data_IF_185441221598
#
_entry.id   IF_185441221598
#
_cell.length_a   1.000
_cell.length_b   1.000
_cell.length_c   1.000
_cell.angle_alpha   90.00
_cell.angle_beta   90.00
_cell.angle_gamma   90.00
#
_symmetry.space_group_name_H-M   'P 1'
#
loop_
_entity.id
_entity.type
_entity.pdbx_description
1 polymer ?
#
# COMPACT_ATOMS: atom_id res chain seq x y z
N UNK A 1 -12.33 -3.55 -9.84
CA UNK A 1 -12.28 -2.32 -9.82
C UNK A 1 -10.98 -2.39 -8.89
N UNK A 2 -10.17 -1.31 -9.00
CA UNK A 2 -8.89 -1.22 -8.71
C UNK A 2 -8.39 0.17 -8.14
N UNK A 3 -7.98 0.61 -6.80
CA UNK A 3 -8.04 1.88 -5.81
C UNK A 3 -6.54 1.97 -5.13
N UNK A 4 -5.70 2.87 -5.85
CA UNK A 4 -5.15 3.14 -5.30
C UNK A 4 -4.75 4.45 -4.26
N UNK A 5 -3.46 3.95 -2.87
CA UNK A 5 -4.12 4.85 -1.86
C UNK A 5 -2.27 5.31 -1.95
N UNK A 6 -1.92 6.41 -1.93
CA UNK A 6 -0.75 6.86 -1.84
C UNK A 6 -0.08 7.44 -0.67
N UNK A 7 0.88 7.46 0.12
CA UNK A 7 1.57 7.96 0.83
C UNK A 7 1.95 9.56 0.97
N UNK A 8 2.22 10.12 1.96
CA UNK A 8 2.12 11.64 2.08
C UNK A 8 3.88 11.79 1.46
N UNK A 9 3.35 12.77 0.34
CA UNK A 9 4.92 12.91 -0.75
C UNK A 9 5.27 11.95 -1.27
N UNK A 10 4.36 10.64 -1.54
CA UNK A 10 4.68 9.50 -2.60
C UNK A 10 2.99 9.11 -3.79
N UNK A 11 2.71 10.17 -4.49
CA UNK A 11 1.92 10.10 -5.04
C UNK A 11 1.42 9.17 -6.26
N UNK A 12 0.45 8.93 -6.99
CA UNK A 12 0.15 7.71 -7.43
C UNK A 12 1.05 7.49 -8.98
N UNK A 13 1.64 8.45 -9.30
CA UNK A 13 2.47 8.83 -10.99
C UNK A 13 3.94 8.62 -10.55
N UNK A 14 4.13 8.28 -9.17
CA UNK A 14 5.11 7.82 -8.36
C UNK A 14 5.99 6.29 -9.29
N UNK A 15 7.00 5.76 -9.52
CA UNK A 15 7.70 4.41 -10.36
C UNK A 15 6.72 3.60 -9.27
N UNK A 16 6.60 3.20 -8.37
CA UNK A 16 6.53 1.95 -7.28
C UNK A 16 4.26 1.97 -7.81
N UNK A 17 3.86 2.87 -7.18
CA UNK A 17 2.17 2.89 -7.59
C UNK A 17 1.94 3.08 -8.91
N UNK A 18 2.96 4.06 -9.99
CA UNK A 18 2.77 3.66 -11.35
C UNK A 18 2.46 2.42 -12.10
N UNK A 19 4.17 1.43 -11.88
CA UNK A 19 4.17 0.50 -12.11
C UNK A 19 2.78 -1.05 -11.63
N UNK A 20 2.80 -0.65 -10.43
CA UNK A 20 1.91 -1.46 -9.46
C UNK A 20 0.44 -0.88 -10.37
N UNK A 21 -0.02 -0.03 -10.60
CA UNK A 21 -1.22 0.48 -11.63
C UNK A 21 -1.06 -0.38 -12.85
N UNK A 22 -0.23 -0.22 -13.41
CA UNK A 22 -0.23 -1.01 -15.03
C UNK A 22 0.07 -2.29 -15.06
N UNK A 23 0.15 -2.91 -14.07
CA UNK A 23 0.63 -4.43 -13.89
C UNK A 23 -0.66 -4.82 -13.31
N UNK A 24 -1.63 -4.27 -12.63
CA UNK A 24 -3.04 -4.72 -12.05
C UNK A 24 -3.99 -4.50 -13.53
N UNK A 25 -4.05 -3.56 -14.06
CA UNK A 25 -4.35 -3.16 -15.71
C UNK A 25 -4.43 -4.46 -16.59
N UNK A 26 -3.01 -4.83 -16.95
CA UNK A 26 -2.90 -6.20 -17.68
C UNK A 26 -3.35 -7.48 -16.86
N UNK A 27 -4.08 -7.30 -15.49
CA UNK A 27 -4.53 -8.45 -14.65
C UNK A 27 -6.02 -8.07 -14.82
N UNK A 28 -6.11 -7.58 -15.32
CA UNK A 28 -8.24 -7.41 -15.36
C UNK A 28 -8.51 -6.57 -14.58
N UNK A 29 -7.71 -5.31 -13.72
CA UNK A 29 -8.53 -4.60 -13.37
C UNK A 29 -8.39 -3.23 -13.90
N UNK A 30 -9.52 -2.62 -14.62
CA UNK A 30 -9.77 -1.68 -15.45
C UNK A 30 -10.04 -0.52 -15.36
N UNK A 31 -11.03 -0.53 -14.31
CA UNK A 31 -11.73 0.44 -13.85
C UNK A 31 -10.18 0.95 -12.32
N UNK A 32 -10.47 2.29 -12.43
CA UNK A 32 -9.10 3.07 -11.66
C UNK A 32 -9.54 4.01 -10.72
N UNK A 33 -9.16 4.18 -9.36
CA UNK A 33 -9.45 5.50 -8.83
C UNK A 33 -8.04 5.35 -7.92
N UNK A 34 -7.29 6.70 -8.77
CA UNK A 34 -6.52 7.12 -7.64
C UNK A 34 -6.41 7.90 -6.86
N UNK A 35 -6.61 8.02 -5.42
CA UNK A 35 -6.75 9.20 -4.22
C UNK A 35 -5.53 9.93 -4.55
N UNK A 36 -5.87 11.38 -4.38
CA UNK A 36 -4.98 12.35 -3.89
C UNK A 36 -5.47 13.12 -2.90
N UNK A 37 -4.60 12.95 -2.04
CA UNK A 37 -4.88 13.89 -0.74
C UNK A 37 -3.24 14.91 -0.18
N UNK A 38 -3.39 15.93 0.70
CA UNK A 38 -2.64 16.37 0.89
C UNK A 38 -2.99 16.48 2.30
N UNK A 39 -1.58 16.70 3.43
CA UNK A 39 -1.26 16.70 4.50
C UNK A 39 -0.04 17.91 5.04
N UNK A 40 -0.34 18.94 5.46
CA UNK A 40 0.89 20.31 5.55
C UNK A 40 1.49 19.48 7.02
N UNK A 41 1.06 18.83 8.07
CA UNK A 41 1.82 18.72 8.94
C UNK A 41 3.44 18.48 9.04
N UNK A 42 4.41 18.85 9.99
CA UNK A 42 5.18 18.64 10.00
C UNK A 42 5.75 17.76 10.96
N UNK A 43 7.18 17.35 10.99
CA UNK A 43 7.75 16.06 12.20
C UNK A 43 6.72 15.11 12.63
N UNK A 44 6.53 14.66 11.63
CA UNK A 44 5.45 13.12 11.32
C UNK A 44 6.39 11.68 12.23
N UNK A 45 7.83 11.74 11.56
CA UNK A 45 8.44 10.58 11.63
C UNK A 45 8.79 10.72 13.42
N UNK A 46 8.79 9.48 13.86
CA UNK A 46 8.31 9.43 15.31
C UNK A 46 8.05 9.92 15.98
N UNK A 47 6.70 10.62 15.61
CA UNK A 47 5.91 11.39 16.58
C UNK A 47 4.56 11.02 16.29
N UNK A 48 4.34 9.84 17.08
CA UNK A 48 2.51 9.08 16.73
C UNK A 48 1.49 9.87 17.22
N UNK A 49 1.50 11.28 17.55
CA UNK A 49 0.21 12.33 18.09
C UNK A 49 -0.10 12.66 16.52
N UNK A 50 1.29 13.46 15.67
CA UNK A 50 1.33 13.26 14.90
C UNK A 50 0.76 12.82 13.60
N UNK A 51 1.30 11.43 13.62
CA UNK A 51 1.12 10.37 12.91
C UNK A 51 -0.71 9.81 12.92
N UNK A 52 -1.01 10.20 13.27
CA UNK A 52 -2.56 9.96 13.92
C UNK A 52 -3.56 11.31 13.43
N UNK A 53 -2.61 12.16 14.08
CA UNK A 53 -3.79 13.67 13.24
C UNK A 53 -3.77 13.44 11.51
N UNK A 54 -2.67 13.09 11.04
CA UNK A 54 -2.15 12.94 9.51
C UNK A 54 -2.97 11.82 8.93
N UNK A 55 -3.17 10.70 9.62
CA UNK A 55 -3.94 9.44 9.20
C UNK A 55 -5.77 10.09 9.42
N UNK A 56 -5.65 10.57 10.54
CA UNK A 56 -7.52 11.03 10.48
C UNK A 56 -7.70 11.58 9.20
N UNK A 57 -6.79 13.09 9.17
CA UNK A 57 -6.78 13.79 7.88
C UNK A 57 -7.07 13.14 6.64
N UNK A 58 -6.02 11.83 6.71
CA UNK A 58 -5.84 11.16 4.95
C UNK A 58 -7.32 10.66 5.00
N UNK A 59 -7.62 9.79 6.26
CA UNK A 59 -8.63 9.16 5.83
C UNK A 59 -10.00 9.65 5.58
N UNK A 60 -9.72 10.97 6.04
CA UNK A 60 -11.17 11.82 6.08
C UNK A 60 -11.36 12.44 4.49
N UNK A 61 -10.19 12.33 3.73
CA UNK A 61 -10.18 12.79 2.68
C UNK A 61 -10.30 11.68 1.65
N UNK A 62 -9.65 10.37 2.12
CA UNK A 62 -9.75 9.24 1.46
C UNK A 62 -12.01 8.74 1.13
N UNK A 63 -12.56 9.30 2.07
CA UNK A 63 -13.27 8.65 2.33
C UNK A 63 -14.87 9.74 1.70
N UNK A 64 -14.14 10.87 1.50
CA UNK A 64 -15.04 11.59 0.64
C UNK A 64 -14.75 11.38 -1.13
N UNK A 65 -13.61 11.05 -1.15
CA UNK A 65 -13.52 10.36 -2.62
C UNK A 65 -13.76 9.71 -3.08
N UNK A 66 -13.64 8.41 -2.04
CA UNK A 66 -14.56 7.16 -2.36
C UNK A 66 -16.21 7.19 -2.26
N UNK A 67 -16.61 8.28 -1.62
CA UNK A 67 -18.16 8.20 -1.48
C UNK A 67 -19.07 8.17 -2.43
N UNK A 68 -20.07 7.05 -2.60
CA UNK A 68 -20.58 6.87 -3.53
C UNK A 68 -20.23 5.68 -4.71
N UNK A 69 -18.89 4.94 -4.70
CA UNK A 69 -18.68 4.22 -5.18
C UNK A 69 -19.34 3.07 -4.78
N UNK A 70 -19.62 2.50 -6.01
CA UNK A 70 -20.52 0.89 -5.66
C UNK A 70 -20.01 -0.74 -5.18
N UNK A 71 -19.17 -0.56 -4.70
CA UNK A 71 -18.08 -1.98 -4.70
C UNK A 71 -18.95 -3.23 -4.53
N UNK A 72 -20.24 -3.25 -4.68
CA UNK A 72 -20.81 -4.19 -5.23
C UNK A 72 -21.01 -4.68 -6.46
N UNK A 73 -20.79 -3.70 -7.54
CA UNK A 73 -20.87 -4.04 -8.82
C UNK A 73 -19.60 -4.50 -9.25
N UNK A 74 -18.24 -4.70 -8.51
CA UNK A 74 -17.06 -5.48 -8.85
C UNK A 74 -17.13 -6.55 -8.49
N UNK A 75 -16.97 -8.20 -9.24
CA UNK A 75 -16.15 -9.17 -8.71
C UNK A 75 -15.22 -8.99 -8.24
N UNK A 76 -14.15 -8.55 -8.59
CA UNK A 76 -12.76 -8.21 -7.83
C UNK A 76 -12.61 -6.81 -7.66
N UNK A 77 -12.03 -6.84 -6.20
CA UNK A 77 -11.63 -5.46 -6.28
C UNK A 77 -9.73 -5.50 -5.67
N UNK A 78 -9.03 -4.19 -5.54
CA UNK A 78 -8.05 -4.49 -5.49
C UNK A 78 -7.67 -2.96 -5.02
N UNK A 79 -6.50 -2.96 -3.77
CA UNK A 79 -6.61 -2.49 -3.23
C UNK A 79 -4.98 -2.21 -3.22
N UNK A 80 -3.59 -1.00 -4.02
CA UNK A 80 -2.70 -0.67 -3.96
C UNK A 80 -2.47 0.36 -3.22
N UNK A 81 -1.38 0.47 -2.29
CA UNK A 81 -1.04 1.39 -1.04
C UNK A 81 0.12 1.00 -0.86
N UNK A 82 0.54 2.59 -0.60
CA UNK A 82 2.19 2.94 0.08
C UNK A 82 2.25 3.10 1.15
N UNK A 83 3.00 2.93 2.56
CA UNK A 83 2.87 3.96 3.68
C UNK A 83 1.98 3.92 4.36
N UNK A 84 1.67 5.26 4.90
CA UNK A 84 0.27 5.44 5.56
C UNK A 84 -1.11 5.18 4.59
N UNK A 85 -0.52 5.22 3.59
CA UNK A 85 -1.95 4.60 2.04
C UNK A 85 -2.31 3.09 2.95
N UNK A 86 -1.13 2.64 3.31
CA UNK A 86 -1.47 0.68 3.94
C UNK A 86 -2.54 0.67 4.72
N UNK A 87 -2.06 1.70 5.69
CA UNK A 87 -3.03 2.00 7.13
C UNK A 87 -4.63 2.14 6.49
N UNK A 88 -4.37 3.70 6.20
CA UNK A 88 -5.69 3.99 5.23
C UNK A 88 -6.88 2.80 4.88
N UNK A 89 -5.59 2.42 3.81
CA UNK A 89 -6.49 1.25 2.88
C UNK A 89 -6.93 -0.13 3.85
N UNK A 90 -6.61 -0.30 4.76
CA UNK A 90 -6.87 -1.92 5.44
C UNK A 90 -8.13 -1.04 6.32
N UNK A 91 -7.70 -0.11 6.62
CA UNK A 91 -9.10 1.25 7.79
C UNK A 91 -9.99 0.73 7.07
N UNK A 92 -10.13 1.05 6.01
CA UNK A 92 -11.26 1.63 5.19
C UNK A 92 -12.09 -0.11 4.75
N UNK A 93 -11.18 -1.05 4.26
CA UNK A 93 -11.40 -2.07 3.83
C UNK A 93 -12.59 -2.36 4.86
N UNK A 94 -11.64 -2.75 6.25
CA UNK A 94 -12.51 -3.37 7.49
C UNK A 94 -13.45 -2.43 7.88
N UNK A 95 -13.66 -1.48 8.07
CA UNK A 95 -15.22 -0.17 8.18
C UNK A 95 -15.98 -0.81 6.82
N UNK A 96 -15.58 -0.78 6.35
CA UNK A 96 -16.79 -1.25 5.17
C UNK A 96 -17.16 -1.93 4.73
N UNK A 97 -15.97 -3.36 5.37
CA UNK A 97 -16.35 -4.66 5.15
C UNK A 97 -16.18 -5.02 3.56
N UNK A 98 -14.97 -4.37 2.83
CA UNK A 98 -15.10 -4.35 1.56
C UNK A 98 -13.91 -5.78 1.70
N UNK A 99 -14.21 -6.69 0.74
CA UNK A 99 -13.68 -8.52 0.38
C UNK A 99 -13.03 -7.20 -0.48
N UNK A 100 -11.41 -7.43 -0.21
CA UNK A 100 -10.66 -7.43 -1.78
C UNK A 100 -9.42 -7.91 -1.57
N UNK A 101 -8.78 -7.94 -2.62
CA UNK A 101 -7.22 -8.62 -2.37
C UNK A 101 -5.90 -7.03 -2.30
N UNK A 102 -4.97 -7.03 -1.62
CA UNK A 102 -4.19 -5.78 -1.06
C UNK A 102 -2.71 -6.06 -1.76
N UNK A 103 -2.23 -4.87 -1.77
CA UNK A 103 -0.94 -4.84 -2.11
C UNK A 103 -0.37 -3.89 -1.27
N UNK A 104 0.52 -3.73 -0.34
CA UNK A 104 1.40 -3.15 0.48
C UNK A 104 3.08 -2.54 0.22
N UNK A 105 2.97 -1.90 -0.41
CA UNK A 105 4.50 -1.15 -0.65
C UNK A 105 4.76 -0.33 0.56
N UNK A 106 5.60 -0.51 1.12
CA UNK A 106 6.44 0.10 2.40
C UNK A 106 5.37 0.09 3.66
N UNK A 107 4.99 -1.25 4.19
CA UNK A 107 3.70 -0.57 4.76
C UNK A 107 4.02 -0.36 6.36
N UNK A 108 3.61 0.33 7.26
CA UNK A 108 3.94 0.66 8.74
C UNK A 108 3.01 -0.55 9.23
N UNK A 109 3.14 -0.37 10.74
CA UNK A 109 3.05 -1.76 11.96
C UNK A 109 1.62 -1.40 12.03
N UNK A 110 0.86 -0.29 11.97
CA UNK A 110 -0.15 0.45 12.00
C UNK A 110 -1.39 -0.31 10.95
N UNK A 111 -0.83 -0.89 9.55
CA UNK A 111 -1.89 -1.43 8.67
C UNK A 111 -2.31 -2.89 9.36
N UNK A 112 -1.76 -3.55 9.90
CA UNK A 112 -1.79 -4.96 10.68
C UNK A 112 -2.33 -4.67 11.66
N UNK A 113 -3.39 -3.55 12.48
CA UNK A 113 -3.94 -2.80 13.41
C UNK A 113 -5.67 -3.85 13.22
N UNK A 114 -5.69 -3.70 11.49
CA UNK A 114 -6.74 -3.79 11.05
C UNK A 114 -6.68 -5.25 10.39
N UNK A 115 -8.01 -6.26 10.66
CA UNK A 115 -8.05 -7.90 9.73
C UNK A 115 -7.45 -7.80 8.47
N UNK A 116 -6.39 -8.14 7.64
CA UNK A 116 -6.15 -8.24 6.33
C UNK A 116 -6.04 -9.86 6.00
N UNK A 117 -7.18 -9.52 5.24
CA UNK A 117 -7.44 -11.70 5.16
C UNK A 117 -6.47 -12.11 3.66
N UNK A 118 -6.47 -11.26 2.81
CA UNK A 118 -5.96 -11.63 1.61
C UNK A 118 -5.02 -10.27 1.11
N UNK A 119 -3.57 -10.45 0.98
CA UNK A 119 -2.41 -9.16 0.20
C UNK A 119 -1.51 -10.31 0.39
N UNK A 120 -0.02 -9.30 -0.44
CA UNK A 120 1.16 -9.39 -0.08
C UNK A 120 1.64 -7.57 0.32
N UNK A 121 3.12 -7.90 0.58
CA UNK A 121 3.82 -6.69 0.98
C UNK A 121 5.44 -6.75 1.06
N UNK A 122 5.62 -5.40 0.54
CA UNK A 122 7.31 -5.29 0.58
C UNK A 122 7.75 -4.46 1.30
N UNK A 123 8.83 -4.45 1.77
CA UNK A 123 9.30 -3.42 2.83
C UNK A 123 11.25 -3.68 2.30
N UNK A 124 12.19 -2.19 3.03
CA UNK A 124 13.23 -2.32 2.63
C UNK A 124 13.91 -1.80 4.35
N UNK A 125 15.11 -3.30 4.45
CA UNK A 125 15.86 -2.85 5.82
C UNK A 125 15.88 -1.72 6.44
N UNK A 126 16.42 -0.76 5.57
CA UNK A 126 16.77 0.47 5.88
C UNK A 126 15.46 1.67 6.23
N UNK A 127 14.11 1.07 6.03
CA UNK A 127 13.43 1.77 6.16
C UNK A 127 13.48 3.10 7.38
N UNK A 128 13.18 4.17 7.39
CA UNK A 128 13.19 5.28 8.84
C UNK A 128 11.75 5.26 9.47
N UNK A 129 11.11 4.99 8.86
CA UNK A 129 9.53 5.30 9.20
C UNK A 129 8.77 4.00 9.88
N UNK A 130 9.32 2.96 9.96
CA UNK A 130 8.83 1.71 10.39
C UNK A 130 10.00 1.07 11.33
N UNK A 131 9.10 0.08 12.68
CA UNK A 131 10.25 -0.78 13.05
C UNK A 131 9.73 -1.95 12.14
N UNK A 132 10.97 -1.88 11.17
CA UNK A 132 10.65 -2.86 10.13
C UNK A 132 10.61 -4.51 10.69
N UNK A 133 11.23 -4.87 12.23
CA UNK A 133 11.12 -6.17 12.47
C UNK A 133 9.44 -6.53 12.96
N UNK A 134 8.63 -5.24 13.39
CA UNK A 134 7.68 -5.48 13.68
C UNK A 134 6.62 -5.75 12.65
N UNK A 135 6.59 -4.78 11.65
CA UNK A 135 5.90 -5.02 10.16
C UNK A 135 6.43 -6.15 10.02
N UNK A 136 7.56 -6.87 9.92
CA UNK A 136 7.60 -8.50 9.04
C UNK A 136 6.64 -9.17 10.20
N UNK A 137 7.23 -9.16 11.55
CA UNK A 137 5.91 -9.93 12.61
C UNK A 137 4.66 -10.16 12.14
N UNK A 138 4.41 -8.54 12.24
CA UNK A 138 3.05 -8.28 12.06
C UNK A 138 2.07 -9.43 10.80
N UNK A 139 2.94 -9.19 9.74
CA UNK A 139 3.07 -9.17 8.06
C UNK A 139 2.47 -11.08 8.33
N UNK A 140 3.61 -11.29 8.97
CA UNK A 140 3.49 -13.56 9.49
C UNK A 140 2.38 -13.43 10.23
N UNK A 141 1.95 -12.56 11.39
CA UNK A 141 0.84 -13.25 11.99
C UNK A 141 -0.55 -13.39 11.39
N UNK A 142 -0.43 -12.41 9.95
CA UNK A 142 -1.51 -12.28 9.59
C UNK A 142 -1.79 -13.23 8.61
N UNK A 143 -0.67 -14.03 8.19
CA UNK A 143 -0.46 -14.87 7.07
C UNK A 143 0.09 -14.11 5.85
N UNK A 144 0.37 -12.69 5.70
CA UNK A 144 0.21 -11.66 4.55
C UNK A 144 1.92 -12.12 4.02
N UNK A 145 2.26 -12.40 3.18
CA UNK A 145 3.79 -13.00 2.69
C UNK A 145 4.17 -11.69 1.70
N UNK A 146 5.19 -10.98 2.48
CA UNK A 146 6.18 -10.08 2.97
C UNK A 146 7.56 -10.55 2.05
N UNK A 147 8.06 -9.52 1.23
CA UNK A 147 9.02 -9.03 0.75
C UNK A 147 9.95 -8.49 1.41
N UNK A 148 11.45 -9.18 1.50
CA UNK A 148 12.47 -8.07 2.19
C UNK A 148 13.63 -7.52 1.58
N UNK A 149 13.46 -6.41 1.51
CA UNK A 149 15.32 -5.58 0.55
C UNK A 149 16.40 -5.05 1.17
N UNK A 150 16.87 -5.38 1.54
CA UNK A 150 18.55 -4.97 2.90
C UNK A 150 18.67 -4.15 2.65
N UNK A 151 18.98 -3.34 1.38
CA UNK A 151 20.08 -1.71 1.51
C UNK A 151 18.60 -1.33 0.99
N UNK A 152 17.38 -1.36 1.20
CA UNK A 152 16.34 -0.76 0.37
C UNK A 152 15.80 0.27 1.49
N UNK A 153 15.68 1.56 1.45
CA UNK A 153 14.56 2.37 1.95
C UNK A 153 13.49 2.11 1.97
N UNK A 154 12.60 3.95 2.50
CA UNK A 154 11.06 4.10 2.63
C UNK A 154 9.97 4.08 0.96
N UNK A 155 11.23 4.27 0.26
CA UNK A 155 11.21 4.26 -1.19
C UNK A 155 11.48 2.91 -2.36
N UNK A 156 11.86 1.85 -1.32
CA UNK A 156 12.33 0.72 -1.97
C UNK A 156 13.63 0.99 -2.72
N UNK A 157 14.23 1.95 -2.49
CA UNK A 157 15.45 2.20 -3.39
C UNK A 157 16.80 2.67 -2.17
N UNK A 158 18.20 1.92 -2.74
CA UNK A 158 19.52 2.40 -2.15
C UNK A 158 20.37 3.54 -2.83
N UNK A 159 19.41 4.65 -3.61
CA UNK A 159 20.62 5.75 -3.93
C UNK A 159 21.55 4.96 -4.87
N UNK A 160 21.39 4.04 -5.64
CA UNK A 160 22.12 3.17 -6.77
C UNK A 160 21.21 3.26 -7.68
N UNK A 161 20.98 4.14 -8.91
CA UNK A 161 19.85 4.20 -9.87
C UNK A 161 19.77 2.42 -10.44
N UNK A 162 20.84 2.01 -10.79
CA UNK A 162 20.91 0.59 -11.45
C UNK A 162 20.53 -0.59 -10.44
N UNK A 163 20.91 -0.45 -9.71
CA UNK A 163 20.20 -1.26 -8.28
C UNK A 163 18.83 -0.62 -7.62
N UNK A 164 18.36 0.27 -8.00
CA UNK A 164 17.02 0.80 -7.58
C UNK A 164 15.50 0.29 -9.17
N UNK A 165 16.48 0.27 -10.09
CA UNK A 165 15.74 -0.09 -11.46
C UNK A 165 15.33 -2.05 -11.13
N UNK A 166 16.67 -2.68 -10.57
CA UNK A 166 16.46 -4.06 -10.12
C UNK A 166 15.53 -4.37 -9.35
N UNK A 167 15.54 -3.53 -8.11
CA UNK A 167 14.62 -3.51 -7.05
C UNK A 167 13.14 -3.50 -7.54
N UNK A 168 12.46 -2.33 -8.06
CA UNK A 168 11.36 -2.10 -9.14
C UNK A 168 11.20 -3.49 -9.73
N UNK A 169 11.95 -4.01 -10.56
CA UNK A 169 11.43 -4.86 -11.42
C UNK A 169 11.21 -6.38 -10.86
N UNK A 170 11.84 -6.37 -9.83
CA UNK A 170 11.94 -7.57 -9.15
C UNK A 170 10.22 -7.26 -8.32
N UNK A 171 9.91 -6.28 -7.24
CA UNK A 171 9.01 -5.91 -7.25
C UNK A 171 7.62 -5.78 -7.94
N UNK A 172 7.40 -5.26 -9.48
CA UNK A 172 6.80 -5.80 -9.92
C UNK A 172 6.67 -7.28 -10.60
N UNK A 173 7.57 -8.08 -10.78
CA UNK A 173 7.20 -9.29 -11.10
C UNK A 173 6.33 -9.94 -9.82
N UNK A 174 6.77 -10.08 -8.99
CA UNK A 174 6.58 -10.41 -7.55
C UNK A 174 4.75 -10.32 -7.38
N UNK A 175 4.36 -8.66 -7.76
CA UNK A 175 3.11 -8.09 -7.75
C UNK A 175 2.34 -9.12 -8.99
N UNK A 176 3.00 -9.15 -10.19
CA UNK A 176 2.02 -9.79 -11.24
C UNK A 176 1.76 -10.82 -10.87
N UNK A 177 2.87 -11.37 -10.25
CA UNK A 177 2.62 -13.27 -9.87
C UNK A 177 1.59 -13.40 -9.24
N UNK A 178 1.77 -12.31 -7.90
CA UNK A 178 0.32 -12.11 -7.17
C UNK A 178 -0.88 -12.04 -7.74
N UNK A 179 -1.17 -10.95 -8.99
CA UNK A 179 -2.13 -10.45 -9.11
C UNK A 179 -2.77 -11.92 -10.61
N UNK A 180 -1.61 -12.87 -10.67
CA UNK A 180 -2.08 -13.66 -12.07
C UNK A 180 -2.16 -14.96 -11.05
N UNK A 181 -2.90 -15.05 -10.38
CA UNK A 181 -3.02 -16.20 -9.19
C UNK A 181 -4.64 -16.09 -9.53
N UNK A 182 -5.05 -16.79 -10.01
CA UNK A 182 -6.77 -17.04 -9.98
C UNK A 182 -7.65 -17.11 -9.06
N UNK A 183 -8.25 -16.97 -8.14
CA UNK A 183 -9.58 -17.05 -6.78
C UNK A 183 -10.30 -18.13 -7.16
N UNK A 184 -9.45 -19.22 -6.76
CA UNK A 184 -10.69 -20.66 -6.91
C UNK A 184 -11.77 -20.41 -6.09
#
# INVERSE_FOLDING_TARGET
>A
LMILFPGIGYHCDKPILYYGKKIAVMNGYTDCISLSYSYDGKNLRGNTAEMEKAFNSLYEQAEKQLNGVEFNQYDEILFVSKSIGTVIAAAYARKYSIECRMIFYTPLAQTYSYDVEEGIAFIGMKDPWSDVDEVIHASRKQRIPIYVYEDANHSLETGQVIQDLDILKDVMIKTNNYLSVEKH
#
